data_IF_390162069152
#
_entry.id   IF_390162069152
#
_cell.length_a   1.000
_cell.length_b   1.000
_cell.length_c   1.000
_cell.angle_alpha   90.00
_cell.angle_beta   90.00
_cell.angle_gamma   90.00
#
_symmetry.space_group_name_H-M   'P 1'
#
loop_
_entity.id
_entity.type
_entity.pdbx_description
1 polymer ?
#
# COMPACT_ATOMS: atom_id res chain seq x y z
N UNK A 1 30.33 6.68 43.86
CA UNK A 1 30.71 7.84 43.02
C UNK A 1 30.47 7.06 41.31
N UNK A 2 29.07 6.64 40.91
CA UNK A 2 28.76 6.16 39.92
C UNK A 2 28.31 7.14 38.92
N UNK A 3 29.69 7.64 37.80
CA UNK A 3 29.11 8.57 36.86
C UNK A 3 27.65 7.89 36.03
N UNK A 4 26.42 8.93 35.84
CA UNK A 4 25.73 9.22 34.88
C UNK A 4 26.04 9.22 33.99
N UNK A 5 26.21 8.66 33.09
CA UNK A 5 26.64 9.23 31.55
C UNK A 5 24.66 9.53 30.73
N UNK A 6 24.52 11.12 30.83
CA UNK A 6 23.50 12.05 30.05
C UNK A 6 24.09 11.53 28.54
N UNK A 7 23.01 11.00 27.85
CA UNK A 7 23.10 10.69 26.54
C UNK A 7 21.98 12.25 26.25
N UNK A 8 23.27 13.00 25.77
CA UNK A 8 22.76 14.05 25.36
C UNK A 8 21.89 13.67 23.99
N UNK A 9 20.42 14.00 24.10
CA UNK A 9 20.08 14.10 22.49
C UNK A 9 20.10 15.25 22.09
N UNK A 10 20.76 15.55 20.98
CA UNK A 10 21.18 16.16 20.04
C UNK A 10 19.78 17.31 19.84
N UNK A 11 20.50 18.59 19.01
CA UNK A 11 19.39 19.70 19.58
C UNK A 11 18.22 19.35 18.48
N UNK A 12 17.08 20.01 18.98
CA UNK A 12 15.72 19.90 17.93
C UNK A 12 15.86 21.40 17.18
N UNK A 13 15.41 21.17 15.91
CA UNK A 13 15.35 22.79 15.41
C UNK A 13 14.76 23.40 16.32
N UNK A 14 13.62 23.87 17.23
CA UNK A 14 12.92 24.43 18.29
C UNK A 14 14.21 25.11 19.56
N UNK A 15 15.60 24.30 19.89
CA UNK A 15 16.40 24.65 20.81
C UNK A 15 17.10 26.23 19.87
N UNK A 16 17.07 25.68 18.77
CA UNK A 16 18.32 26.58 17.29
C UNK A 16 17.26 28.06 17.40
N UNK A 17 16.44 28.57 18.27
CA UNK A 17 15.89 30.03 18.00
C UNK A 17 15.03 29.57 16.20
N UNK A 18 15.14 28.70 15.36
CA UNK A 18 14.47 28.74 14.37
C UNK A 18 12.52 28.54 14.36
N UNK A 19 12.51 29.53 14.85
CA UNK A 19 10.36 29.55 14.31
C UNK A 19 10.07 28.67 13.23
N UNK A 20 9.96 27.59 13.43
CA UNK A 20 9.11 26.41 12.99
C UNK A 20 7.78 26.92 12.50
N UNK A 21 7.60 27.81 11.66
CA UNK A 21 6.70 28.48 10.99
C UNK A 21 5.58 27.34 10.71
N UNK A 22 4.55 26.92 11.58
CA UNK A 22 3.56 25.66 11.22
C UNK A 22 3.66 25.32 10.30
N UNK A 23 4.11 24.30 9.96
CA UNK A 23 4.51 23.90 8.25
C UNK A 23 4.07 22.73 8.07
N UNK A 24 3.19 21.96 9.43
CA UNK A 24 2.51 20.49 9.00
C UNK A 24 1.55 20.58 10.23
N UNK A 25 0.78 20.28 9.70
CA UNK A 25 -1.17 19.99 10.78
C UNK A 25 -0.70 18.65 11.12
N UNK A 26 -1.13 18.47 12.22
CA UNK A 26 -1.05 17.08 13.24
C UNK A 26 -2.46 16.43 12.66
N UNK A 27 -2.95 15.58 12.35
CA UNK A 27 -3.50 14.71 12.06
C UNK A 27 -3.40 13.36 12.99
N UNK A 28 -4.44 12.75 13.31
CA UNK A 28 -4.38 11.40 14.09
C UNK A 28 -3.37 10.30 13.43
N UNK A 29 -3.25 10.30 12.51
CA UNK A 29 -1.97 9.37 11.51
C UNK A 29 -0.91 9.59 11.34
N UNK A 30 -0.77 11.41 11.75
CA UNK A 30 0.50 11.35 11.96
C UNK A 30 0.48 12.87 11.36
N UNK A 31 1.86 13.64 11.24
CA UNK A 31 2.11 15.55 10.86
C UNK A 31 2.13 15.15 9.24
N UNK A 32 1.05 16.21 8.63
CA UNK A 32 0.73 16.22 7.20
C UNK A 32 1.26 17.58 7.09
N UNK A 33 2.26 17.51 5.61
CA UNK A 33 2.10 19.22 4.95
C UNK A 33 1.08 20.03 4.53
N UNK A 34 0.70 20.67 4.73
CA UNK A 34 -0.30 21.86 4.12
C UNK A 34 -0.39 22.42 2.69
N UNK A 35 -1.73 21.83 1.92
CA UNK A 35 -1.56 22.48 0.79
C UNK A 35 -1.02 23.31 -0.29
N UNK A 36 -0.46 24.47 0.58
CA UNK A 36 0.26 25.94 -0.26
C UNK A 36 1.66 25.69 -0.06
N UNK A 37 2.49 24.38 0.69
CA UNK A 37 3.72 24.55 1.17
C UNK A 37 3.68 23.41 -0.41
N UNK A 38 2.79 22.80 -0.74
CA UNK A 38 3.89 21.65 -1.80
C UNK A 38 4.57 22.52 -3.30
N UNK A 39 5.74 22.01 -3.50
CA UNK A 39 6.46 22.03 -4.15
C UNK A 39 5.38 22.10 -5.76
N UNK A 40 5.98 23.00 -6.62
CA UNK A 40 5.16 22.75 -7.78
C UNK A 40 5.23 21.05 -8.30
N UNK A 41 6.39 20.62 -8.25
CA UNK A 41 6.42 19.20 -9.30
C UNK A 41 5.58 18.49 -8.42
N UNK A 42 5.50 18.62 -7.22
CA UNK A 42 3.91 17.99 -6.25
C UNK A 42 2.47 18.60 -6.66
N UNK A 43 2.03 19.62 -6.86
CA UNK A 43 1.14 20.10 -7.38
C UNK A 43 0.58 19.35 -8.71
N UNK A 44 1.61 19.44 -9.43
CA UNK A 44 1.22 19.22 -10.77
C UNK A 44 1.32 17.95 -10.97
N UNK A 45 1.80 16.79 -9.85
CA UNK A 45 1.60 15.25 -10.00
C UNK A 45 0.33 15.14 -9.46
N UNK A 46 0.00 15.54 -8.57
CA UNK A 46 -1.43 15.47 -7.34
C UNK A 46 -2.70 16.11 -8.93
N UNK A 47 -2.39 17.35 -9.72
CA UNK A 47 -3.29 17.48 -10.24
C UNK A 47 -3.34 16.40 -11.68
N UNK A 48 -2.65 15.70 -12.43
CA UNK A 48 -2.38 15.07 -13.61
C UNK A 48 -3.07 14.13 -13.24
N UNK A 49 -2.62 13.54 -12.06
CA UNK A 49 -3.02 12.10 -11.66
C UNK A 49 -4.70 12.19 -11.31
N UNK A 50 -5.11 13.05 -10.89
CA UNK A 50 -6.47 13.19 -10.50
C UNK A 50 -7.15 13.44 -11.92
N UNK A 51 -6.88 14.09 -12.81
CA UNK A 51 -7.40 14.44 -13.97
C UNK A 51 -7.69 12.46 -14.94
N UNK A 52 -6.33 11.80 -14.59
CA UNK A 52 -6.01 10.68 -15.10
C UNK A 52 -6.96 9.77 -14.52
N UNK A 53 -7.12 9.77 -13.18
CA UNK A 53 -7.94 8.59 -12.85
C UNK A 53 -9.38 8.78 -12.90
N UNK A 54 -9.69 10.07 -12.75
CA UNK A 54 -11.06 10.26 -13.08
C UNK A 54 -11.63 10.19 -14.64
N UNK A 55 -10.83 10.65 -15.53
CA UNK A 55 -10.70 9.99 -17.02
C UNK A 55 -11.20 8.36 -17.10
N UNK A 56 -10.08 7.54 -16.48
CA UNK A 56 -10.26 6.17 -16.48
C UNK A 56 -11.36 5.13 -15.64
N UNK A 57 -11.71 6.07 -14.06
CA UNK A 57 -12.38 5.84 -14.04
C UNK A 57 -14.03 5.99 -14.41
N UNK A 58 -14.56 7.05 -15.26
CA UNK A 58 -15.40 7.17 -15.81
C UNK A 58 -15.43 7.06 -17.11
N UNK A 59 -14.60 6.01 -17.61
CA UNK A 59 -14.37 5.09 -18.77
C UNK A 59 -14.70 3.48 -18.21
N UNK A 60 -14.57 3.23 -17.24
CA UNK A 60 -14.56 1.99 -16.38
C UNK A 60 -16.18 1.80 -15.91
N UNK A 61 -16.90 2.50 -15.46
CA UNK A 61 -17.50 3.07 -14.61
C UNK A 61 -19.00 2.83 -15.64
N UNK A 62 -18.65 3.48 -17.36
CA UNK A 62 -19.36 3.40 -18.35
C UNK A 62 -19.55 1.92 -18.92
N UNK A 63 -18.13 1.45 -18.24
CA UNK A 63 -18.09 -0.27 -18.98
C UNK A 63 -18.66 -1.51 -18.29
N UNK A 64 -18.98 -0.77 -17.00
CA UNK A 64 -19.25 -1.70 -15.91
C UNK A 64 -20.90 -1.88 -16.02
N UNK A 65 -21.57 -0.64 -16.39
CA UNK A 65 -22.93 -0.65 -16.66
C UNK A 65 -23.44 -1.84 -17.53
N UNK A 66 -22.94 -1.30 -18.61
CA UNK A 66 -23.00 -2.63 -20.10
C UNK A 66 -22.53 -4.27 -19.69
N UNK A 67 -21.52 -4.42 -19.14
CA UNK A 67 -21.34 -5.95 -18.72
C UNK A 67 -22.07 -6.77 -18.04
N UNK A 68 -22.28 -7.80 -17.87
CA UNK A 68 -22.91 -8.71 -17.39
C UNK A 68 -21.93 -9.09 -15.92
N UNK A 69 -22.85 -9.48 -14.88
CA UNK A 69 -22.48 -9.19 -13.48
C UNK A 69 -21.21 -10.61 -13.57
N UNK A 70 -21.56 -11.78 -14.54
CA UNK A 70 -21.36 -13.14 -14.88
C UNK A 70 -20.00 -13.24 -15.81
N UNK A 71 -19.44 -11.96 -16.52
CA UNK A 71 -18.68 -12.03 -17.35
C UNK A 71 -16.98 -11.82 -16.45
N UNK A 72 -16.08 -12.33 -17.17
CA UNK A 72 -14.46 -12.16 -16.71
C UNK A 72 -14.45 -10.53 -16.92
N UNK A 73 -14.53 -9.87 -17.56
CA UNK A 73 -14.40 -8.37 -18.14
C UNK A 73 -15.13 -7.40 -17.08
N UNK A 74 -15.98 -8.25 -16.61
CA UNK A 74 -16.62 -7.39 -15.00
C UNK A 74 -15.80 -7.24 -13.59
N UNK A 75 -15.08 -8.75 -13.82
CA UNK A 75 -14.43 -8.63 -12.60
C UNK A 75 -13.27 -7.76 -12.89
N UNK A 76 -12.42 -7.99 -14.16
CA UNK A 76 -11.56 -7.05 -14.90
C UNK A 76 -11.80 -5.55 -14.01
N UNK A 77 -12.79 -5.09 -14.59
CA UNK A 77 -13.21 -3.81 -14.55
C UNK A 77 -13.14 -3.86 -12.70
N UNK A 78 -13.60 -4.55 -12.13
CA UNK A 78 -13.71 -4.57 -10.63
C UNK A 78 -12.32 -4.38 -10.02
N UNK A 79 -11.24 -5.20 -10.23
CA UNK A 79 -9.95 -4.94 -10.25
C UNK A 79 -8.83 -3.74 -10.47
N UNK A 80 -9.85 -3.13 -11.42
CA UNK A 80 -9.31 -1.74 -11.87
C UNK A 80 -9.82 -0.88 -11.30
N UNK A 81 -11.25 -1.04 -10.67
CA UNK A 81 -11.81 0.18 -9.78
C UNK A 81 -10.83 0.22 -8.67
N UNK A 82 -10.65 -0.83 -8.00
CA UNK A 82 -10.02 -1.26 -6.84
C UNK A 82 -8.49 -0.61 -6.72
N UNK A 83 -7.59 -1.18 -7.67
CA UNK A 83 -6.64 -0.35 -8.13
C UNK A 83 -6.89 1.42 -8.27
N UNK A 84 -7.56 2.06 -8.81
CA UNK A 84 -7.51 3.19 -8.98
C UNK A 84 -7.84 4.12 -7.82
N UNK A 85 -8.74 3.73 -6.77
CA UNK A 85 -8.83 3.49 -5.34
C UNK A 85 -7.57 3.81 -4.89
N UNK A 86 -6.60 2.56 -4.76
CA UNK A 86 -5.55 2.94 -3.59
C UNK A 86 -4.47 3.83 -4.40
N UNK A 87 -4.62 3.90 -5.89
CA UNK A 87 -3.51 4.85 -6.64
C UNK A 87 -3.83 6.16 -6.56
N UNK A 88 -5.15 6.58 -6.08
CA UNK A 88 -5.64 7.81 -5.04
C UNK A 88 -5.18 7.97 -4.23
N UNK A 89 -5.41 6.92 -3.32
CA UNK A 89 -5.08 6.57 -1.80
C UNK A 89 -3.08 6.99 -1.85
N UNK A 90 -2.18 6.09 -2.40
CA UNK A 90 -0.62 6.44 -2.44
C UNK A 90 -0.70 7.96 -3.21
N UNK A 91 -1.22 8.46 -3.77
CA UNK A 91 -0.57 10.05 -4.28
C UNK A 91 -1.09 10.80 -3.40
N UNK A 92 -2.34 11.26 -2.74
CA UNK A 92 -2.95 12.17 -1.72
C UNK A 92 -1.63 11.42 -0.59
N UNK A 93 -1.50 10.20 -0.01
CA UNK A 93 -1.07 9.93 1.37
C UNK A 93 0.40 10.09 1.08
N UNK A 94 0.62 9.80 -0.35
CA UNK A 94 2.57 10.14 -0.42
C UNK A 94 2.69 11.32 -0.32
N UNK A 95 1.68 12.43 -0.75
CA UNK A 95 2.67 13.62 -1.32
C UNK A 95 2.29 14.33 0.11
N UNK A 96 1.30 14.39 0.75
CA UNK A 96 1.01 15.26 2.23
C UNK A 96 1.78 14.58 2.77
N UNK A 97 2.23 13.49 3.27
CA UNK A 97 3.10 12.96 4.13
C UNK A 97 4.82 12.98 3.91
N UNK A 98 4.88 13.60 3.06
CA UNK A 98 6.41 12.90 1.79
C UNK A 98 6.79 11.67 2.15
N UNK A 99 5.84 10.72 1.68
CA UNK A 99 6.23 9.20 1.65
C UNK A 99 6.61 8.62 0.95
N UNK A 100 8.11 8.98 0.39
CA UNK A 100 8.41 8.20 -0.90
C UNK A 100 8.19 6.28 -0.66
N UNK A 101 8.15 5.87 -0.62
CA UNK A 101 7.64 4.32 -0.62
C UNK A 101 6.12 4.81 -0.78
N UNK A 102 5.28 5.21 -0.71
CA UNK A 102 3.76 5.60 -0.88
C UNK A 102 4.01 5.55 -2.16
N UNK A 103 4.61 6.75 -2.85
CA UNK A 103 4.84 6.74 -4.17
C UNK A 103 5.59 5.93 -4.87
N UNK A 104 6.42 5.07 -4.41
CA UNK A 104 7.19 3.67 -5.01
C UNK A 104 5.83 2.67 -5.43
N UNK A 105 4.75 2.67 -4.37
CA UNK A 105 3.81 1.78 -4.61
C UNK A 105 2.90 2.06 -5.82
N UNK A 106 3.28 3.78 -5.99
CA UNK A 106 1.77 3.92 -6.32
C UNK A 106 2.40 4.05 -8.39
N UNK A 107 4.18 4.07 -8.50
CA UNK A 107 4.35 4.10 -9.97
C UNK A 107 4.42 2.18 -9.86
N UNK A 108 4.55 1.00 -8.72
CA UNK A 108 4.61 -0.16 -9.25
C UNK A 108 2.97 -0.99 -9.66
N UNK A 109 1.95 0.11 -8.97
CA UNK A 109 0.25 -0.89 -9.37
C UNK A 109 0.09 0.68 -10.19
N UNK A 110 0.47 1.80 -11.19
CA UNK A 110 0.44 1.99 -12.31
C UNK A 110 1.55 1.27 -13.43
N UNK A 111 2.21 0.75 -12.85
CA UNK A 111 2.59 -0.05 -13.97
C UNK A 111 2.15 -0.90 -14.48
N UNK A 112 1.55 -1.91 -13.06
CA UNK A 112 0.63 -3.45 -13.31
C UNK A 112 -0.34 -3.17 -14.11
N UNK A 113 -0.89 -1.48 -13.71
CA UNK A 113 -2.40 -1.56 -14.16
C UNK A 113 -1.88 -1.23 -15.54
N UNK A 114 -1.20 -0.71 -16.39
CA UNK A 114 -0.79 -0.49 -17.47
C UNK A 114 -0.37 -1.91 -17.92
N UNK A 115 -0.10 -2.62 -17.83
CA UNK A 115 0.49 -3.81 -18.70
C UNK A 115 -1.14 -4.98 -19.16
N UNK A 116 -1.85 -4.82 -17.43
CA UNK A 116 -3.31 -5.11 -17.94
C UNK A 116 -3.59 -4.77 -18.93
N UNK A 117 -3.86 -3.28 -19.06
CA UNK A 117 -4.87 -2.96 -20.00
C UNK A 117 -4.24 -3.68 -21.48
N UNK A 118 -2.90 -3.44 -21.39
CA UNK A 118 -2.47 -3.64 -22.71
C UNK A 118 -2.94 -5.75 -22.78
N UNK A 119 -2.61 -5.97 -21.95
CA UNK A 119 -2.95 -7.50 -22.44
C UNK A 119 -4.19 -7.79 -22.27
N UNK A 120 -5.42 -7.32 -21.85
CA UNK A 120 -6.65 -7.06 -22.16
C UNK A 120 -6.69 -6.84 -23.63
N UNK A 121 -6.12 -5.66 -24.21
CA UNK A 121 -6.73 -5.45 -25.28
C UNK A 121 -6.08 -6.09 -26.50
N UNK A 122 -4.79 -6.89 -26.14
CA UNK A 122 -4.03 -7.63 -27.16
C UNK A 122 -4.98 -8.87 -27.33
N UNK A 123 -5.76 -9.81 -26.10
CA UNK A 123 -5.94 -10.77 -26.09
C UNK A 123 -7.50 -11.07 -27.04
N UNK A 124 -8.14 -10.03 -26.66
CA UNK A 124 -9.58 -9.80 -26.91
C UNK A 124 -9.57 -8.74 -28.22
N UNK A 125 -9.43 -9.65 -29.21
CA UNK A 125 -9.57 -8.65 -30.90
C UNK A 125 -11.03 -8.26 -31.17
N UNK A 126 -11.77 -9.50 -31.14
CA UNK A 126 -13.33 -9.95 -31.39
C UNK A 126 -14.17 -8.70 -30.96
N UNK A 127 -13.97 -8.58 -29.34
CA UNK A 127 -14.61 -7.31 -28.33
C UNK A 127 -14.03 -6.28 -28.46
N UNK A 128 -13.57 -5.57 -29.57
CA UNK A 128 -13.49 -4.18 -29.36
C UNK A 128 -14.40 -3.27 -29.72
N UNK A 129 -15.37 -2.64 -28.28
CA UNK A 129 -15.86 -1.78 -27.70
C UNK A 129 -15.15 -0.67 -27.85
N UNK A 130 -15.60 0.72 -28.35
CA UNK A 130 -14.59 2.06 -28.80
C UNK A 130 -14.23 2.08 -27.02
N UNK A 131 -14.88 1.99 -26.46
CA UNK A 131 -14.36 2.84 -24.66
C UNK A 131 -13.23 1.75 -24.11
N UNK A 132 -12.86 0.57 -24.79
CA UNK A 132 -11.88 -0.16 -24.37
C UNK A 132 -10.47 0.47 -25.14
N UNK A 133 -10.48 0.82 -26.33
CA UNK A 133 -9.80 1.20 -27.48
C UNK A 133 -9.43 2.89 -26.43
N UNK A 134 -10.53 3.69 -26.27
CA UNK A 134 -10.65 4.98 -25.34
C UNK A 134 -9.48 4.78 -24.13
N UNK A 135 -9.80 3.90 -23.23
CA UNK A 135 -9.33 3.15 -21.97
C UNK A 135 -7.63 3.23 -22.05
N UNK A 136 -7.33 2.26 -23.35
CA UNK A 136 -5.93 2.01 -23.49
C UNK A 136 -5.31 3.29 -23.81
N UNK A 137 -5.65 3.85 -24.92
CA UNK A 137 -5.02 5.26 -25.63
C UNK A 137 -4.68 6.15 -24.28
N UNK A 138 -5.92 6.26 -23.64
CA UNK A 138 -5.82 7.30 -22.09
C UNK A 138 -4.94 6.80 -20.98
N UNK A 139 -4.55 5.67 -20.80
CA UNK A 139 -4.03 4.94 -20.10
C UNK A 139 -2.56 5.20 -20.71
N UNK A 140 -2.31 4.47 -21.97
CA UNK A 140 -0.48 4.59 -22.44
C UNK A 140 0.01 6.16 -22.63
N UNK A 141 -1.18 6.89 -22.63
CA UNK A 141 -0.58 8.21 -22.54
C UNK A 141 0.04 9.43 -21.58
N UNK A 142 -1.33 8.66 -20.39
CA UNK A 142 -1.37 9.60 -18.83
C UNK A 142 0.09 9.15 -18.18
N UNK A 143 -0.25 7.41 -17.82
CA UNK A 143 0.28 7.13 -16.81
C UNK A 143 1.56 6.91 -17.11
N UNK A 144 2.25 6.81 -18.02
CA UNK A 144 3.91 7.73 -18.27
C UNK A 144 4.13 8.85 -17.91
N UNK A 145 3.13 9.43 -17.80
CA UNK A 145 3.53 10.92 -17.31
C UNK A 145 3.41 11.30 -15.76
N UNK A 146 2.58 10.70 -15.48
CA UNK A 146 2.18 10.67 -13.51
C UNK A 146 3.39 10.00 -13.47
N UNK A 147 3.61 8.53 -13.72
CA UNK A 147 5.15 8.18 -13.40
C UNK A 147 6.42 8.87 -13.39
N UNK A 148 6.16 9.85 -14.47
CA UNK A 148 7.74 10.62 -14.75
C UNK A 148 7.21 11.57 -13.18
N UNK A 149 6.41 12.46 -13.22
CA UNK A 149 5.79 13.11 -12.25
C UNK A 149 6.41 12.48 -11.04
N UNK A 150 5.31 11.77 -11.06
CA UNK A 150 5.65 11.02 -9.59
C UNK A 150 7.00 10.56 -8.99
N UNK A 151 8.12 10.36 -10.16
CA UNK A 151 9.19 9.95 -9.45
C UNK A 151 10.02 10.96 -9.29
N UNK A 152 9.71 12.45 -10.34
CA UNK A 152 10.28 13.77 -10.04
C UNK A 152 10.03 14.68 -8.65
N UNK A 153 8.45 14.55 -8.06
CA UNK A 153 8.51 14.51 -6.63
C UNK A 153 9.16 13.90 -5.84
N UNK A 154 9.14 12.37 -5.88
CA UNK A 154 9.91 10.96 -4.78
C UNK A 154 11.20 11.70 -4.29
N UNK A 155 11.80 12.37 -5.80
CA UNK A 155 13.30 13.13 -5.35
C UNK A 155 13.49 13.91 -4.59
N UNK A 156 12.31 15.04 -4.23
CA UNK A 156 12.12 16.29 -3.69
C UNK A 156 12.18 15.97 -2.33
N UNK A 157 11.90 14.95 -1.70
CA UNK A 157 11.44 14.32 -0.50
C UNK A 157 12.55 14.76 0.59
N UNK A 158 12.53 14.65 2.38
CA UNK A 158 12.95 14.10 3.11
C UNK A 158 13.14 15.08 4.17
N UNK A 159 12.61 16.42 3.53
CA UNK A 159 12.57 17.58 4.68
C UNK A 159 11.85 17.47 5.93
N UNK A 160 10.69 16.33 5.75
CA UNK A 160 9.47 16.23 6.60
C UNK A 160 9.98 14.87 7.12
N UNK A 161 10.63 14.11 7.07
CA UNK A 161 11.42 13.30 8.07
C UNK A 161 12.72 13.75 8.90
N UNK A 162 13.31 14.46 8.14
CA UNK A 162 14.38 15.67 8.87
C UNK A 162 13.60 16.18 10.44
N UNK A 163 12.45 17.04 9.76
CA UNK A 163 11.77 18.06 10.90
C UNK A 163 10.87 16.82 11.49
N UNK A 164 10.63 15.63 11.50
CA UNK A 164 9.99 14.62 12.43
C UNK A 164 10.78 14.07 13.45
N UNK A 165 12.10 13.91 13.16
CA UNK A 165 13.02 12.96 13.75
C UNK A 165 14.15 13.43 14.15
N UNK A 166 14.84 14.65 13.39
CA UNK A 166 16.07 15.31 13.89
C UNK A 166 17.18 14.72 12.95
N UNK A 167 18.13 15.37 13.34
CA UNK A 167 19.48 14.98 12.37
C UNK A 167 19.89 13.34 12.70
N UNK A 168 19.36 13.20 13.83
CA UNK A 168 20.10 11.43 13.84
C UNK A 168 19.89 10.46 12.96
N UNK A 169 20.94 10.01 12.21
CA UNK A 169 20.49 8.86 11.50
C UNK A 169 20.23 7.61 11.47
N UNK A 170 20.51 7.36 12.92
CA UNK A 170 19.72 5.89 13.67
C UNK A 170 18.08 6.21 13.54
N UNK A 171 17.55 6.95 14.19
CA UNK A 171 16.40 7.24 13.77
C UNK A 171 15.75 7.77 12.89
N UNK A 172 16.91 8.23 12.24
CA UNK A 172 16.11 8.31 10.55
C UNK A 172 16.00 6.94 9.83
N UNK A 173 16.66 6.42 9.91
CA UNK A 173 16.49 4.85 9.36
C UNK A 173 15.98 3.87 10.09
N UNK A 174 15.35 4.58 11.37
CA UNK A 174 14.24 3.44 11.81
C UNK A 174 12.97 3.97 11.64
N UNK A 175 12.59 5.69 11.28
CA UNK A 175 11.57 5.88 10.81
C UNK A 175 11.22 5.77 9.35
N UNK A 176 12.30 5.52 8.36
CA UNK A 176 12.10 4.80 6.56
C UNK A 176 11.66 3.25 6.73
N UNK A 177 12.02 2.64 7.95
CA UNK A 177 11.86 1.24 7.70
C UNK A 177 10.43 1.74 8.29
N UNK A 178 10.03 2.07 9.46
CA UNK A 178 8.36 1.99 9.19
C UNK A 178 7.74 2.54 8.16
N UNK A 179 8.24 3.77 7.88
CA UNK A 179 7.23 4.44 6.36
C UNK A 179 6.86 2.86 5.05
N UNK A 180 8.46 2.18 4.79
CA UNK A 180 8.29 1.24 4.25
C UNK A 180 7.24 0.16 4.32
N UNK A 181 7.36 -0.22 5.67
CA UNK A 181 6.34 -1.49 5.95
C UNK A 181 4.77 -0.76 5.96
N UNK A 182 5.00 0.16 6.56
CA UNK A 182 3.28 0.98 6.11
C UNK A 182 3.11 1.07 4.50
N UNK A 183 4.08 1.19 3.99
CA UNK A 183 3.61 1.23 2.11
C UNK A 183 3.44 0.15 1.81
N UNK A 184 4.41 -1.18 1.93
CA UNK A 184 3.98 -2.40 2.16
C UNK A 184 2.73 -3.03 2.69
N UNK A 185 2.24 -2.85 4.08
CA UNK A 185 1.09 -2.80 4.05
C UNK A 185 0.30 -2.80 3.50
N UNK A 186 0.20 -1.56 2.67
CA UNK A 186 -0.70 -1.34 1.76
C UNK A 186 -0.92 -1.94 0.88
N UNK A 187 0.15 -1.85 0.16
CA UNK A 187 0.28 -2.70 -1.34
C UNK A 187 -0.04 -4.00 -1.30
N UNK A 188 0.20 -4.55 -0.08
CA UNK A 188 -0.20 -6.02 0.23
C UNK A 188 -1.84 -6.58 0.21
N UNK A 189 -2.36 -5.26 1.15
CA UNK A 189 -3.42 -5.27 1.28
C UNK A 189 -4.25 -5.19 -0.25
N UNK A 190 -3.74 -4.41 -0.80
CA UNK A 190 -4.40 -3.97 -2.46
C UNK A 190 -4.33 -5.14 -3.34
N UNK A 191 -2.72 -5.88 -2.93
CA UNK A 191 -3.08 -7.61 -3.57
C UNK A 191 -4.15 -8.01 -3.00
N UNK A 192 -4.09 -8.40 -1.72
CA UNK A 192 -5.22 -9.45 -1.39
C UNK A 192 -6.50 -9.44 -1.74
N UNK A 193 -7.12 -7.49 -1.97
CA UNK A 193 -8.45 -7.49 -2.29
C UNK A 193 -8.57 -7.68 -3.72
N UNK A 194 -7.42 -7.57 -4.88
CA UNK A 194 -7.35 -7.93 -5.74
C UNK A 194 -7.53 -9.39 -6.14
N UNK A 195 -6.55 -10.06 -5.45
CA UNK A 195 -6.79 -11.51 -5.87
C UNK A 195 -8.10 -12.02 -5.56
N UNK A 196 -8.51 -11.79 -4.36
CA UNK A 196 -9.89 -11.91 -3.98
C UNK A 196 -11.13 -11.59 -4.67
N UNK A 197 -11.03 -10.74 -5.63
CA UNK A 197 -12.03 -10.06 -6.75
C UNK A 197 -11.79 -11.40 -7.33
N UNK A 198 -10.90 -11.50 -7.93
CA UNK A 198 -10.14 -12.41 -8.85
C UNK A 198 -10.64 -14.07 -9.01
N UNK A 199 -10.44 -14.41 -7.41
CA UNK A 199 -11.36 -15.48 -7.03
C UNK A 199 -12.56 -15.49 -7.09
N UNK A 200 -13.32 -14.48 -6.58
CA UNK A 200 -14.85 -14.52 -6.43
C UNK A 200 -15.41 -14.37 -7.48
N UNK A 201 -14.48 -14.10 -8.48
CA UNK A 201 -15.31 -14.20 -10.31
C UNK A 201 -16.08 -15.93 -10.64
N UNK A 202 -15.10 -16.61 -10.13
CA UNK A 202 -15.36 -17.90 -10.18
C UNK A 202 -16.58 -18.57 -9.12
N UNK A 203 -17.29 -17.58 -8.91
CA UNK A 203 -18.37 -18.03 -7.46
C UNK A 203 -18.76 -19.69 -7.43
N UNK A 204 -19.23 -19.70 -8.66
CA UNK A 204 -20.47 -21.08 -8.81
C UNK A 204 -19.03 -22.38 -8.68
N UNK A 205 -18.31 -22.11 -9.51
CA UNK A 205 -16.98 -22.96 -8.85
C UNK A 205 -16.71 -23.46 -7.47
N UNK A 206 -16.61 -22.43 -6.90
CA UNK A 206 -16.01 -22.84 -5.38
C UNK A 206 -17.06 -23.62 -4.48
N UNK A 207 -16.34 -24.31 -3.73
CA UNK A 207 -16.77 -25.45 -3.17
C UNK A 207 -17.32 -24.21 -1.59
N UNK A 208 -18.28 -25.11 -0.49
CA UNK A 208 -18.91 -24.08 0.66
C UNK A 208 -17.60 -23.38 1.38
N UNK A 209 -16.83 -24.68 1.68
CA UNK A 209 -15.95 -24.22 2.26
C UNK A 209 -15.12 -23.57 1.80
N UNK A 210 -14.41 -23.38 0.57
CA UNK A 210 -13.45 -22.20 0.25
C UNK A 210 -14.44 -20.44 0.11
N UNK A 211 -16.07 -20.22 -0.09
CA UNK A 211 -16.75 -19.25 -0.15
C UNK A 211 -16.04 -19.14 1.45
N UNK A 212 -16.35 -20.17 2.43
CA UNK A 212 -16.39 -19.44 3.84
C UNK A 212 -14.65 -19.25 4.70
N UNK A 213 -13.72 -20.09 3.64
CA UNK A 213 -12.21 -19.41 3.78
C UNK A 213 -12.24 -18.30 3.14
N UNK A 214 -12.67 -18.23 2.17
CA UNK A 214 -12.67 -16.76 1.62
C UNK A 214 -13.07 -15.41 2.25
N UNK A 215 -13.92 -15.32 2.96
CA UNK A 215 -14.92 -14.84 3.36
C UNK A 215 -14.19 -14.33 5.18
N UNK A 216 -13.25 -15.34 5.65
CA UNK A 216 -12.43 -15.86 7.00
C UNK A 216 -11.36 -14.66 6.37
N UNK A 217 -10.95 -15.13 5.57
CA UNK A 217 -9.45 -14.78 4.98
C UNK A 217 -9.34 -13.12 4.70
N UNK A 218 -10.53 -12.60 3.88
CA UNK A 218 -10.73 -11.34 4.15
C UNK A 218 -10.63 -10.75 5.75
N UNK A 219 -11.83 -10.78 6.36
CA UNK A 219 -11.25 -10.55 8.07
C UNK A 219 -10.02 -10.26 8.43
N UNK A 220 -9.74 -11.78 8.33
CA UNK A 220 -8.04 -12.04 8.91
C UNK A 220 -7.02 -10.89 7.63
N UNK A 221 -7.48 -10.71 6.93
CA UNK A 221 -6.05 -9.93 5.96
C UNK A 221 -6.35 -8.29 6.72
N UNK A 222 -8.08 -7.98 7.04
CA UNK A 222 -7.52 -6.17 7.92
C UNK A 222 -7.10 -6.29 8.64
N UNK A 223 -7.50 -7.47 9.57
CA UNK A 223 -6.60 -8.04 10.99
C UNK A 223 -5.08 -7.46 10.97
N UNK A 224 -4.56 -8.30 10.22
CA UNK A 224 -3.29 -8.52 9.92
C UNK A 224 -2.86 -6.60 9.84
N UNK A 225 -3.51 -6.29 8.66
CA UNK A 225 -3.04 -4.94 8.95
C UNK A 225 -3.07 -3.73 9.64
N UNK A 226 -3.59 -3.96 10.17
CA UNK A 226 -4.47 -3.25 11.80
C UNK A 226 -3.50 -3.64 12.93
N UNK A 227 -3.24 -4.92 12.73
CA UNK A 227 -1.80 -5.81 13.43
C UNK A 227 -0.41 -4.76 13.22
N UNK A 228 -0.20 -5.41 12.21
CA UNK A 228 1.12 -4.75 11.92
C UNK A 228 1.30 -3.29 11.56
N UNK A 229 0.36 -2.55 11.53
CA UNK A 229 0.27 -0.64 11.83
C UNK A 229 0.64 -0.69 13.02
N UNK A 230 -0.20 -1.28 14.07
CA UNK A 230 -0.30 -0.90 15.57
C UNK A 230 1.30 -1.58 16.14
N UNK A 231 1.40 -2.73 15.79
CA UNK A 231 2.57 -3.72 16.52
C UNK A 231 3.67 -2.72 16.34
N UNK A 232 4.28 -1.67 15.23
CA UNK A 232 5.48 -1.42 15.26
C UNK A 232 5.08 0.23 15.48
N UNK A 233 3.64 1.22 15.90
CA UNK A 233 3.62 2.08 16.36
C UNK A 233 3.82 1.90 18.01
N UNK A 234 3.79 0.70 18.40
CA UNK A 234 3.92 0.69 19.88
C UNK A 234 5.32 0.29 20.77
N UNK A 235 6.13 -0.37 19.40
CA UNK A 235 7.19 -1.03 19.65
C UNK A 235 7.02 -2.45 20.00
N UNK A 236 5.75 -3.13 19.81
CA UNK A 236 5.39 -4.70 20.89
C UNK A 236 5.78 -5.75 20.12
N UNK A 237 6.84 -6.19 20.68
CA UNK A 237 7.51 -7.91 20.05
C UNK A 237 6.57 -8.86 20.01
N UNK A 238 5.23 -8.52 21.19
CA UNK A 238 4.57 -9.78 21.20
C UNK A 238 3.62 -9.55 19.45
N UNK A 239 3.47 -8.56 19.30
CA UNK A 239 2.05 -8.71 18.19
C UNK A 239 3.03 -8.73 17.15
N UNK A 240 4.43 -8.25 16.83
CA UNK A 240 5.21 -8.90 15.68
C UNK A 240 5.34 -10.23 15.14
N UNK A 241 5.17 -10.89 16.43
CA UNK A 241 5.40 -12.43 17.01
C UNK A 241 4.43 -13.09 16.32
N UNK A 242 3.18 -12.77 16.91
CA UNK A 242 2.02 -13.01 15.98
C UNK A 242 2.02 -12.70 14.64
N UNK A 243 2.06 -11.73 14.28
CA UNK A 243 1.97 -10.81 12.82
C UNK A 243 2.77 -11.87 12.27
N UNK A 244 3.94 -12.13 12.44
CA UNK A 244 4.72 -13.41 11.64
C UNK A 244 4.37 -14.63 11.76
N UNK A 245 3.68 -15.54 12.75
CA UNK A 245 3.04 -16.28 12.58
C UNK A 245 1.61 -16.33 11.67
N UNK A 246 1.15 -15.56 12.10
CA UNK A 246 -0.22 -15.30 10.81
C UNK A 246 0.42 -15.13 10.04
N UNK A 247 1.65 -14.58 9.04
CA UNK A 247 1.33 -14.42 8.39
C UNK A 247 1.87 -15.80 7.23
N UNK A 248 2.00 -16.68 8.07
CA UNK A 248 2.54 -17.78 7.03
C UNK A 248 1.21 -18.45 7.01
N UNK A 249 0.07 -18.49 7.13
CA UNK A 249 -1.19 -19.05 6.85
C UNK A 249 -1.31 -18.27 5.45
N UNK A 250 -1.78 -17.41 4.95
CA UNK A 250 -1.98 -16.82 3.49
C UNK A 250 -1.23 -17.69 2.37
N UNK A 251 0.57 -17.67 2.46
CA UNK A 251 1.17 -18.26 1.24
C UNK A 251 0.50 -19.79 1.41
N UNK A 252 -0.27 -20.30 2.36
CA UNK A 252 -0.73 -21.69 2.30
C UNK A 252 -1.91 -21.63 1.27
N UNK A 253 -2.71 -20.80 1.13
CA UNK A 253 -3.84 -20.45 0.52
C UNK A 253 -3.79 -20.38 -0.79
N UNK A 254 -2.95 -19.28 -1.13
CA UNK A 254 -2.31 -18.79 -2.15
C UNK A 254 -1.86 -20.18 -2.99
N UNK A 255 -0.97 -21.13 -2.62
CA UNK A 255 -0.04 -21.86 -2.90
C UNK A 255 -1.42 -23.27 -2.93
N UNK A 256 -2.19 -23.84 -2.33
CA UNK A 256 -3.73 -24.62 -2.13
C UNK A 256 -4.25 -23.36 -3.73
N UNK A 257 -4.54 -22.82 -3.84
CA UNK A 257 -5.24 -22.69 -4.90
C UNK A 257 -4.51 -22.29 -6.39
N UNK A 258 -3.32 -22.25 -6.28
CA UNK A 258 -2.54 -22.50 -7.35
C UNK A 258 -2.32 -24.09 -7.77
N UNK A 259 -2.27 -25.15 -6.67
CA UNK A 259 -2.35 -26.95 -6.76
C UNK A 259 -3.48 -27.13 -7.63
N UNK A 260 -4.77 -26.44 -6.89
CA UNK A 260 -5.99 -26.41 -7.96
C UNK A 260 -6.34 -26.34 -9.13
N UNK A 261 -5.57 -25.20 -9.27
CA UNK A 261 -5.51 -24.23 -10.67
C UNK A 261 -4.67 -25.44 -11.79
N UNK A 262 -3.95 -25.81 -11.47
CA UNK A 262 -2.79 -26.28 -12.06
C UNK A 262 -3.82 -27.95 -12.61
N UNK A 263 -4.21 -28.46 -11.79
CA UNK A 263 -4.95 -29.82 -11.76
C UNK A 263 -6.36 -29.59 -12.62
N UNK A 264 -6.82 -28.65 -11.99
CA UNK A 264 -7.62 -28.19 -13.41
C UNK A 264 -8.09 -28.28 -14.33
N UNK A 265 -6.10 -27.56 -14.88
CA UNK A 265 -6.36 -26.86 -16.05
C UNK A 265 -5.84 -28.84 -16.49
N UNK A 266 -4.97 -29.59 -16.06
CA UNK A 266 -4.45 -30.57 -16.67
C UNK A 266 -5.35 -31.73 -17.17
N UNK A 267 -6.34 -31.85 -16.37
CA UNK A 267 -7.82 -32.93 -16.10
C UNK A 267 -8.76 -32.42 -17.58
N UNK A 268 -8.82 -31.13 -17.86
CA UNK A 268 -9.57 -30.17 -18.70
C UNK A 268 -9.45 -30.92 -20.63
N UNK A 269 -11.02 -31.79 -20.95
CA UNK A 269 -10.26 -31.95 -22.27
C UNK A 269 -10.97 -30.36 -23.23
N UNK A 270 -11.46 -30.30 -22.75
CA UNK A 270 -12.28 -28.65 -23.23
C UNK A 270 -11.63 -27.30 -23.15
N UNK A 271 -10.39 -26.62 -24.12
CA UNK A 271 -9.94 -25.51 -23.77
C UNK A 271 -10.70 -24.49 -23.39
N UNK A 272 -10.48 -23.88 -22.58
CA UNK A 272 -10.90 -22.63 -21.87
C UNK A 272 -10.63 -21.20 -23.10
N UNK A 273 -12.00 -20.53 -23.44
CA UNK A 273 -12.49 -19.68 -24.13
C UNK A 273 -11.48 -18.36 -23.55
N UNK A 274 -10.75 -17.23 -24.55
CA UNK A 274 -9.94 -16.38 -24.22
C UNK A 274 -9.54 -15.62 -22.56
N UNK A 275 -11.01 -15.39 -22.42
CA UNK A 275 -10.99 -14.16 -21.36
C UNK A 275 -11.31 -15.50 -19.84
N UNK A 276 -11.67 -16.69 -19.94
CA UNK A 276 -11.26 -17.70 -18.86
C UNK A 276 -10.19 -17.47 -18.87
N UNK A 277 -9.52 -18.07 -19.75
CA UNK A 277 -7.68 -18.28 -19.37
C UNK A 277 -7.04 -16.84 -18.49
N UNK A 278 -7.24 -15.89 -19.45
CA UNK A 278 -6.98 -14.34 -18.86
C UNK A 278 -7.13 -14.14 -17.25
N UNK A 279 -8.26 -14.93 -17.09
CA UNK A 279 -8.87 -14.80 -15.58
C UNK A 279 -7.93 -15.47 -14.67
N UNK A 280 -7.34 -17.24 -14.95
CA UNK A 280 -6.75 -18.17 -14.26
C UNK A 280 -5.32 -17.39 -14.38
N UNK A 281 -4.70 -16.76 -15.62
CA UNK A 281 -3.59 -16.49 -15.84
C UNK A 281 -3.30 -14.96 -14.72
N UNK A 282 -4.01 -14.04 -14.56
CA UNK A 282 -3.97 -13.01 -13.96
C UNK A 282 -4.28 -13.67 -12.27
N UNK A 283 -4.81 -14.91 -11.71
CA UNK A 283 -4.65 -15.27 -10.47
C UNK A 283 -2.85 -15.50 -9.93
N UNK A 284 -2.64 -16.36 -11.19
CA UNK A 284 -1.42 -17.03 -11.03
C UNK A 284 -0.01 -15.41 -10.86
N UNK A 285 0.04 -14.36 -11.88
CA UNK A 285 0.56 -13.44 -11.74
C UNK A 285 0.65 -12.32 -10.37
N UNK A 286 -1.07 -12.47 -10.04
CA UNK A 286 -0.88 -11.82 -8.80
C UNK A 286 -0.60 -12.48 -7.48
N UNK A 287 -0.95 -13.76 -7.58
CA UNK A 287 -0.86 -14.13 -6.66
C UNK A 287 0.85 -14.71 -6.29
N UNK A 288 1.18 -14.70 -7.55
CA UNK A 288 3.33 -14.57 -7.22
C UNK A 288 3.56 -13.39 -6.91
N UNK A 289 3.15 -12.26 -7.46
CA UNK A 289 3.71 -11.22 -6.91
C UNK A 289 3.36 -11.11 -5.18
N UNK A 290 1.99 -10.96 -5.23
CA UNK A 290 1.24 -10.99 -3.62
C UNK A 290 2.45 -11.81 -2.69
N UNK A 291 2.77 -13.03 -3.44
CA UNK A 291 4.04 -13.96 -2.03
C UNK A 291 5.26 -13.12 -1.92
N UNK A 292 5.69 -12.81 -2.97
CA UNK A 292 6.77 -11.58 -2.95
C UNK A 292 6.52 -10.52 -1.98
N UNK A 293 5.63 -9.81 -2.45
CA UNK A 293 5.43 -9.06 -0.99
C UNK A 293 5.61 -9.67 0.12
N UNK A 294 4.85 -10.60 0.25
CA UNK A 294 4.58 -10.74 1.52
C UNK A 294 5.89 -11.23 1.97
N UNK A 295 6.96 -11.59 1.69
CA UNK A 295 7.96 -12.09 1.75
C UNK A 295 9.20 -11.15 2.22
N UNK A 296 8.81 -10.19 1.33
CA UNK A 296 9.62 -8.65 1.36
C UNK A 296 9.24 -7.99 3.09
N UNK A 297 7.98 -8.08 3.12
CA UNK A 297 6.67 -7.64 4.53
C UNK A 297 7.29 -7.99 5.32
N UNK A 298 7.91 -9.75 5.34
CA UNK A 298 8.40 -10.50 6.89
C UNK A 298 9.69 -9.98 6.80
N UNK A 299 10.50 -9.80 6.13
CA UNK A 299 11.86 -9.12 6.09
C UNK A 299 11.91 -7.84 7.11
N UNK A 300 10.94 -6.57 6.03
CA UNK A 300 11.01 -5.59 6.67
C UNK A 300 10.40 -5.27 7.81
N UNK A 301 9.53 -5.94 8.19
CA UNK A 301 8.93 -6.25 10.13
C UNK A 301 9.89 -6.50 10.68
N UNK A 302 10.98 -7.68 10.09
CA UNK A 302 12.20 -7.80 10.89
C UNK A 302 12.85 -7.09 11.05
N UNK A 303 13.13 -5.73 10.42
CA UNK A 303 13.87 -4.98 10.53
C UNK A 303 13.68 -4.18 11.28
N UNK A 304 12.09 -3.69 10.91
CA UNK A 304 11.16 -2.95 12.20
C UNK A 304 11.43 -3.61 13.48
N UNK A 305 11.71 -4.65 14.16
CA UNK A 305 12.01 -5.03 15.32
C UNK A 305 13.54 -5.06 15.71
N UNK A 306 14.43 -4.99 14.67
CA UNK A 306 15.66 -4.22 15.57
C UNK A 306 16.09 -3.36 15.49
N UNK A 307 14.50 -2.03 15.06
CA UNK A 307 14.74 -0.75 15.60
C UNK A 307 14.09 -0.54 16.76
N UNK A 308 13.41 -1.14 17.30
CA UNK A 308 13.18 -0.87 18.61
C UNK A 308 13.69 -0.57 19.88
N UNK A 309 12.98 0.41 20.87
CA UNK A 309 13.32 0.62 22.27
C UNK A 309 14.47 2.04 22.16
N UNK A 310 14.77 2.11 20.01
CA UNK A 310 15.41 3.54 19.68
C UNK A 310 15.18 4.93 20.17
N UNK A 311 13.96 4.59 21.05
CA UNK A 311 12.75 6.37 20.88
C UNK A 311 12.24 6.65 19.76
N UNK A 312 12.09 6.05 18.56
CA UNK A 312 10.99 6.49 17.78
C UNK A 312 9.64 6.50 18.18
N UNK A 313 9.26 5.67 18.76
CA UNK A 313 7.44 6.14 19.43
C UNK A 313 7.54 7.10 20.08
N UNK A 314 8.26 8.22 21.08
CA UNK A 314 7.99 9.14 21.22
C UNK A 314 8.37 10.48 20.35
N UNK A 315 9.26 10.12 19.28
CA UNK A 315 9.48 11.64 18.96
C UNK A 315 8.17 11.89 17.37
N UNK A 316 8.17 10.29 17.17
CA UNK A 316 7.16 10.39 15.94
C UNK A 316 5.39 9.83 16.21
N UNK A 317 5.40 9.56 17.00
CA UNK A 317 3.81 8.63 17.08
C UNK A 317 3.32 9.63 18.36
N UNK A 318 3.96 10.38 19.63
CA UNK A 318 3.11 10.94 20.38
C UNK A 318 1.71 10.67 21.05
N UNK A 319 2.05 9.38 21.78
CA UNK A 319 0.66 8.98 22.41
C UNK A 319 1.49 8.63 23.68
N UNK A 320 0.72 9.96 24.73
CA UNK A 320 0.06 9.69 26.07
C UNK A 320 1.60 9.31 27.05
N UNK A 321 2.36 10.07 26.76
CA UNK A 321 3.02 9.98 28.34
C UNK A 321 2.41 11.06 29.05
N UNK A 322 1.55 11.12 29.55
CA UNK A 322 0.97 12.04 30.43
C UNK A 322 2.05 12.34 31.34
N UNK A 323 2.77 13.51 31.42
CA UNK A 323 3.60 14.10 32.69
C UNK A 323 3.36 13.53 34.35
N UNK A 324 3.59 12.10 34.19
CA UNK A 324 3.71 11.50 35.18
C UNK A 324 4.71 11.69 36.21
N UNK A 325 5.79 12.27 35.12
CA UNK A 325 7.57 12.16 35.78
C UNK A 325 7.48 13.85 36.45
N UNK A 326 6.82 14.75 36.14
CA UNK A 326 6.59 16.04 36.81
C UNK A 326 5.99 16.42 37.97
N UNK A 327 4.93 15.16 38.08
CA UNK A 327 4.19 15.21 39.41
C UNK A 327 5.12 14.68 40.80
N UNK A 328 6.17 14.02 40.45
CA UNK A 328 7.35 13.31 41.89
C UNK A 328 7.97 14.26 42.08
N UNK A 329 8.63 15.14 41.16
CA UNK A 329 9.73 16.28 41.92
C UNK A 329 9.39 17.60 42.79
N UNK A 330 7.39 17.90 42.49
CA UNK A 330 6.68 18.98 43.10
C UNK A 330 6.63 18.61 44.51
N UNK A 331 6.74 17.40 45.29
CA UNK A 331 6.38 16.95 46.44
C UNK A 331 7.28 16.22 47.57
N UNK A 332 8.65 17.04 46.80
CA UNK A 332 9.85 17.25 48.16
C UNK A 332 10.15 18.26 47.95
N UNK A 333 9.25 19.23 49.05
CA UNK A 333 9.65 20.34 49.38
C UNK A 333 8.39 20.57 51.24
#
# INVERSE_FOLDING_TARGET
>A
MEDVVEESGGPSLADLGITAGASTQKTAIGKTKVYDKLTLWEKLFLFSSLVSFATVLGLTIQRLTVLQPSSPDFTFALVLLLNIAFCLYYAFNGVFREREFELYAFIAASVIVLFYVIIEFIIHPKQRSGYKIARLVVICVLAPIDIGLCWKSAQEFGWLEFNIVGATEVLQTAYRTVCRLSALLNFDLQLQFSLLILIVSNFTQLSTLEKVVIGLGVAIAVIMFILGYIAVQIESVIMVIIFIILSVCEPGYIVYKFAKTIVFLTYRVVPKEGSALILDISIFVVGTIALIVRLVLIFVMNQAYRNFGKGLKDKSFGCCTTDTSLARTKNRH
#
